data_IF_513045662065
#
_entry.id   IF_513045662065
#
_cell.length_a   1.000
_cell.length_b   1.000
_cell.length_c   1.000
_cell.angle_alpha   90.00
_cell.angle_beta   90.00
_cell.angle_gamma   90.00
#
_symmetry.space_group_name_H-M   'P 1'
#
loop_
_entity.id
_entity.type
_entity.pdbx_description
1 polymer ?
#
# COMPACT_ATOMS: atom_id res chain seq x y z
N UNK A 1 12.49 -44.31 29.56
CA UNK A 1 10.75 -44.13 30.24
C UNK A 1 11.28 -42.63 30.59
N UNK A 2 11.42 -41.44 30.23
CA UNK A 2 10.88 -40.40 30.72
C UNK A 2 9.81 -39.63 30.71
N UNK A 3 9.03 -39.42 31.76
CA UNK A 3 7.61 -38.31 31.59
C UNK A 3 8.16 -37.22 31.66
N UNK A 4 7.57 -36.19 30.79
CA UNK A 4 7.89 -34.73 30.48
C UNK A 4 6.49 -34.72 30.94
N UNK A 5 6.30 -34.00 32.34
CA UNK A 5 5.60 -33.13 32.55
C UNK A 5 4.80 -31.70 31.93
N UNK A 6 3.68 -31.64 31.31
CA UNK A 6 3.10 -30.55 30.70
C UNK A 6 2.49 -29.50 31.44
N UNK A 7 2.89 -28.36 32.07
CA UNK A 7 2.54 -27.63 32.86
C UNK A 7 1.46 -26.38 31.83
N UNK A 8 0.30 -26.16 32.12
CA UNK A 8 -1.01 -25.62 31.10
C UNK A 8 -0.56 -24.26 32.38
N UNK A 9 -0.38 -23.27 31.47
CA UNK A 9 -0.81 -21.44 32.10
C UNK A 9 -1.48 -21.19 31.49
N UNK A 10 -2.53 -21.12 32.22
CA UNK A 10 -4.25 -20.35 31.72
C UNK A 10 -3.90 -18.72 32.07
N UNK A 11 -4.06 -18.18 31.18
CA UNK A 11 -3.58 -16.62 30.90
C UNK A 11 -5.15 -15.87 30.75
N UNK A 12 -5.10 -15.43 32.00
CA UNK A 12 -6.35 -15.16 32.08
C UNK A 12 -6.54 -13.36 31.63
N UNK A 13 -7.10 -13.08 30.50
CA UNK A 13 -7.19 -11.56 29.80
C UNK A 13 -8.19 -11.34 30.32
N UNK A 14 -8.23 -9.96 30.75
CA UNK A 14 -9.22 -8.93 31.72
C UNK A 14 -9.31 -7.92 30.74
N UNK A 15 -10.61 -7.89 29.98
CA UNK A 15 -11.51 -7.08 28.85
C UNK A 15 -11.48 -5.94 29.64
N UNK A 16 -10.90 -4.85 29.38
CA UNK A 16 -11.02 -3.44 29.73
C UNK A 16 -12.26 -2.80 28.64
N UNK A 17 -13.15 -2.93 29.32
CA UNK A 17 -14.34 -2.18 28.44
C UNK A 17 -13.77 -0.62 28.39
N UNK A 18 -13.66 -0.21 26.83
CA UNK A 18 -13.55 1.40 26.54
C UNK A 18 -15.15 2.20 26.15
N UNK A 19 -15.61 3.05 27.28
CA UNK A 19 -16.29 3.47 26.86
C UNK A 19 -16.34 4.55 25.47
N UNK A 20 -17.53 4.24 24.70
CA UNK A 20 -17.63 5.21 23.68
C UNK A 20 -17.71 6.33 23.91
N UNK A 21 -17.52 7.75 23.49
CA UNK A 21 -18.14 9.13 23.91
C UNK A 21 -19.50 8.92 22.84
N UNK A 22 -21.11 9.00 22.98
CA UNK A 22 -22.20 9.49 22.63
C UNK A 22 -21.84 10.34 21.42
N UNK A 23 -22.14 10.22 20.42
CA UNK A 23 -22.38 11.59 19.67
C UNK A 23 -23.49 12.28 19.96
N UNK A 24 -22.96 13.24 20.34
CA UNK A 24 -24.49 14.45 20.27
C UNK A 24 -25.17 14.75 18.95
N UNK A 25 -26.38 14.32 19.26
CA UNK A 25 -27.41 14.11 18.23
C UNK A 25 -27.81 15.77 17.75
N UNK A 26 -27.54 16.47 16.49
CA UNK A 26 -27.99 17.81 16.66
C UNK A 26 -29.60 17.93 16.96
N UNK A 27 -29.78 19.41 17.54
CA UNK A 27 -30.65 20.15 18.12
C UNK A 27 -32.24 20.02 16.95
N UNK A 28 -33.15 19.69 16.89
CA UNK A 28 -34.30 20.08 16.11
C UNK A 28 -34.63 21.58 15.79
N UNK A 29 -34.68 22.35 15.28
CA UNK A 29 -35.10 23.84 14.90
C UNK A 29 -36.54 24.09 15.82
N UNK A 30 -36.56 25.38 16.32
CA UNK A 30 -37.50 25.75 17.43
C UNK A 30 -38.46 26.13 16.49
N UNK A 31 -39.94 25.98 16.77
CA UNK A 31 -40.96 25.95 15.89
C UNK A 31 -41.41 27.60 15.97
N UNK A 32 -40.48 28.48 16.28
CA UNK A 32 -41.36 29.94 16.55
C UNK A 32 -40.49 30.74 16.35
N UNK A 33 -39.79 31.39 14.95
CA UNK A 33 -39.49 32.57 14.18
C UNK A 33 -40.10 33.05 13.46
N UNK A 34 -41.06 33.80 13.81
CA UNK A 34 -42.17 34.32 12.86
C UNK A 34 -41.04 35.41 11.97
N UNK A 35 -41.60 35.37 10.76
CA UNK A 35 -40.63 36.26 9.69
C UNK A 35 -41.11 37.48 9.71
N UNK A 36 -39.72 38.40 9.83
CA UNK A 36 -40.19 40.09 10.18
C UNK A 36 -40.16 40.11 9.04
N UNK A 37 -41.13 41.09 8.29
CA UNK A 37 -41.28 41.83 6.91
C UNK A 37 -40.41 42.53 6.44
N UNK A 38 -40.00 41.79 5.14
CA UNK A 38 -39.18 42.51 4.10
C UNK A 38 -39.13 43.53 4.20
N UNK A 39 -37.83 44.48 3.89
CA UNK A 39 -37.98 45.99 3.14
C UNK A 39 -37.93 45.78 1.73
N UNK A 40 -39.06 46.46 1.72
CA UNK A 40 -39.30 46.74 -0.36
C UNK A 40 -37.49 47.08 -0.78
N UNK A 41 -36.90 46.62 -1.23
CA UNK A 41 -35.50 47.23 -1.90
C UNK A 41 -35.87 47.10 -3.31
N UNK A 42 -36.00 48.40 -4.04
CA UNK A 42 -35.89 48.94 -5.35
C UNK A 42 -35.16 48.24 -6.01
N UNK A 43 -35.80 47.50 -7.07
CA UNK A 43 -34.96 46.65 -7.99
C UNK A 43 -33.80 47.26 -9.23
N UNK A 44 -32.89 47.46 -9.20
CA UNK A 44 -31.35 47.65 -9.75
C UNK A 44 -31.26 46.67 -10.67
N UNK A 45 -31.64 46.90 -11.50
CA UNK A 45 -31.23 46.04 -12.51
C UNK A 45 -29.87 45.51 -12.61
N UNK A 46 -29.27 45.00 -12.37
CA UNK A 46 -28.08 44.25 -12.18
C UNK A 46 -27.78 43.45 -13.89
N UNK A 47 -26.73 44.62 -14.37
CA UNK A 47 -26.54 43.71 -15.87
C UNK A 47 -26.22 42.26 -15.87
N UNK A 48 -26.58 41.53 -16.68
CA UNK A 48 -26.38 40.07 -16.63
C UNK A 48 -24.68 40.22 -17.17
N UNK A 49 -23.44 39.71 -16.34
CA UNK A 49 -22.51 39.80 -16.64
C UNK A 49 -22.36 38.48 -17.53
N UNK A 50 -21.93 38.89 -18.90
CA UNK A 50 -21.73 37.48 -19.54
C UNK A 50 -20.49 36.61 -19.15
N UNK A 51 -21.32 35.13 -19.00
CA UNK A 51 -20.30 34.29 -18.46
C UNK A 51 -18.95 33.89 -18.60
N UNK A 52 -18.37 33.99 -17.87
CA UNK A 52 -16.87 33.99 -18.04
C UNK A 52 -16.27 32.96 -18.58
N UNK A 53 -15.70 32.49 -19.90
CA UNK A 53 -15.10 31.63 -20.47
C UNK A 53 -14.84 30.16 -19.62
N UNK A 54 -15.19 29.77 -19.62
CA UNK A 54 -15.32 27.69 -18.28
C UNK A 54 -13.44 27.81 -18.90
N UNK A 55 -12.91 28.02 -17.90
CA UNK A 55 -11.39 27.40 -17.78
C UNK A 55 -11.51 26.00 -18.72
N UNK A 56 -10.46 25.72 -19.49
CA UNK A 56 -10.31 24.41 -20.04
C UNK A 56 -10.07 23.50 -19.58
N UNK A 57 -11.06 21.99 -19.37
CA UNK A 57 -10.84 21.16 -18.33
C UNK A 57 -8.86 20.67 -18.47
N UNK A 58 -8.80 20.34 -17.10
CA UNK A 58 -7.20 19.93 -16.36
C UNK A 58 -6.62 18.59 -17.03
N UNK A 59 -5.41 18.77 -17.88
CA UNK A 59 -5.14 17.90 -18.03
C UNK A 59 -5.13 16.53 -17.19
N UNK A 60 -5.58 15.11 -17.68
CA UNK A 60 -5.22 14.17 -16.55
C UNK A 60 -4.20 13.64 -16.30
N UNK A 61 -4.06 12.99 -14.44
CA UNK A 61 -2.97 13.23 -14.01
C UNK A 61 -2.38 11.90 -14.34
N UNK A 62 -0.98 11.96 -14.37
CA UNK A 62 -0.01 11.51 -15.35
C UNK A 62 -0.13 9.85 -14.18
N UNK A 63 0.13 8.70 -14.62
CA UNK A 63 0.55 7.20 -14.25
C UNK A 63 1.54 7.04 -14.12
N UNK A 64 2.71 6.40 -13.08
CA UNK A 64 3.17 5.31 -14.12
C UNK A 64 3.51 4.40 -13.49
N UNK A 65 3.74 3.12 -14.23
CA UNK A 65 3.55 1.43 -14.27
C UNK A 65 4.96 0.97 -14.23
N UNK A 66 5.27 0.11 -13.63
CA UNK A 66 6.72 -0.83 -13.30
C UNK A 66 6.71 -2.32 -13.00
N UNK A 67 7.06 -3.04 -13.48
CA UNK A 67 6.98 -4.54 -13.03
C UNK A 67 8.64 -5.11 -13.05
N UNK A 68 8.23 -5.75 -11.99
CA UNK A 68 9.60 -6.67 -11.55
C UNK A 68 9.31 -8.38 -11.96
N UNK A 69 10.13 -8.99 -12.87
CA UNK A 69 9.90 -10.54 -12.86
C UNK A 69 11.05 -10.90 -11.75
N UNK A 70 10.66 -11.87 -10.72
CA UNK A 70 11.15 -12.47 -9.28
C UNK A 70 11.83 -13.76 -9.88
N UNK A 71 12.83 -14.21 -10.46
CA UNK A 71 13.08 -15.43 -10.31
C UNK A 71 14.06 -16.04 -9.25
N UNK A 72 13.53 -17.42 -9.13
CA UNK A 72 13.47 -17.91 -8.15
C UNK A 72 15.45 -17.76 -7.37
N UNK A 73 15.65 -18.14 -6.18
CA UNK A 73 16.84 -18.27 -5.74
C UNK A 73 16.96 -19.56 -5.50
N UNK A 74 18.42 -20.38 -5.85
CA UNK A 74 18.21 -21.86 -5.34
C UNK A 74 18.35 -22.43 -4.41
N UNK A 75 17.61 -23.44 -4.36
CA UNK A 75 17.04 -24.04 -3.22
C UNK A 75 15.74 -23.86 -2.65
N UNK A 76 15.20 -22.66 -3.45
CA UNK A 76 13.62 -22.26 -2.72
C UNK A 76 12.39 -23.00 -3.72
N UNK A 77 11.21 -23.20 -3.36
CA UNK A 77 10.09 -23.88 -3.79
C UNK A 77 9.17 -23.08 -4.83
N UNK A 78 9.62 -21.78 -5.12
CA UNK A 78 8.93 -20.60 -5.76
C UNK A 78 9.34 -21.17 -6.80
N UNK A 79 8.64 -20.89 -7.90
CA UNK A 79 9.16 -21.31 -8.90
C UNK A 79 9.74 -19.93 -10.02
N UNK A 80 8.64 -18.87 -10.01
CA UNK A 80 8.71 -17.13 -10.24
C UNK A 80 7.70 -16.56 -9.40
N UNK A 81 7.73 -14.96 -9.25
CA UNK A 81 6.68 -14.65 -9.46
C UNK A 81 6.92 -13.03 -10.30
N UNK A 82 6.14 -12.60 -10.35
CA UNK A 82 5.97 -10.98 -11.02
C UNK A 82 5.19 -10.04 -10.41
N UNK A 83 6.14 -9.32 -9.93
CA UNK A 83 4.89 -8.05 -9.43
C UNK A 83 4.87 -6.88 -10.07
N UNK A 84 3.45 -6.30 -9.84
CA UNK A 84 3.14 -4.84 -10.89
C UNK A 84 3.32 -4.03 -9.71
N UNK A 85 3.54 -2.07 -10.07
CA UNK A 85 3.58 -1.28 -9.49
C UNK A 85 2.40 -0.37 -10.06
N UNK A 86 1.76 0.42 -9.56
CA UNK A 86 0.99 1.69 -10.00
C UNK A 86 1.42 2.36 -9.26
N UNK A 87 1.07 4.20 -9.70
CA UNK A 87 1.70 5.21 -9.07
C UNK A 87 1.08 6.67 -9.26
N UNK A 88 0.18 7.05 -9.58
CA UNK A 88 -0.63 8.05 -9.96
C UNK A 88 0.67 9.56 -9.58
N UNK A 89 0.14 10.88 -10.36
CA UNK A 89 0.81 11.87 -9.74
C UNK A 89 -0.01 12.79 -8.42
N UNK A 90 1.30 13.07 -7.51
CA UNK A 90 0.41 13.53 -6.75
C UNK A 90 0.88 12.56 -5.43
N UNK A 91 0.95 10.85 -5.19
CA UNK A 91 0.67 9.71 -4.52
C UNK A 91 2.06 9.79 -3.88
N UNK A 92 2.18 10.21 -3.07
CA UNK A 92 3.66 10.03 -2.38
C UNK A 92 4.39 8.50 -1.98
N UNK A 93 3.53 7.53 -2.64
CA UNK A 93 3.88 5.90 -2.71
C UNK A 93 3.53 5.18 -3.57
N UNK A 94 3.53 4.39 -4.15
CA UNK A 94 3.47 3.68 -5.59
C UNK A 94 2.22 2.65 -4.65
N UNK A 95 1.18 2.93 -5.47
CA UNK A 95 -0.40 2.38 -5.16
C UNK A 95 -0.66 0.95 -6.08
N UNK A 96 -0.58 0.14 -4.97
CA UNK A 96 -1.71 -0.94 -5.57
C UNK A 96 -0.31 -2.03 -6.18
N UNK A 97 -0.16 -3.07 -5.41
CA UNK A 97 0.96 -3.45 -6.25
C UNK A 97 0.23 -5.69 -6.19
N UNK A 98 0.17 -5.79 -7.36
CA UNK A 98 -0.42 -6.96 -7.41
C UNK A 98 0.66 -8.34 -8.06
N UNK A 99 0.76 -9.16 -6.86
CA UNK A 99 2.05 -10.04 -7.14
C UNK A 99 1.15 -11.36 -7.81
N UNK A 100 1.81 -12.21 -8.90
CA UNK A 100 1.73 -13.60 -9.08
C UNK A 100 2.72 -13.95 -8.67
N UNK A 101 2.45 -15.03 -7.64
CA UNK A 101 3.68 -16.08 -7.29
C UNK A 101 3.09 -17.15 -7.49
N UNK A 102 3.87 -18.12 -8.12
CA UNK A 102 4.03 -19.58 -8.76
C UNK A 102 4.58 -20.23 -7.37
N UNK A 103 4.22 -21.59 -6.67
CA UNK A 103 4.71 -22.15 -5.62
C UNK A 103 4.89 -21.66 -4.23
N UNK A 104 4.60 -20.28 -3.79
CA UNK A 104 4.43 -19.51 -2.75
C UNK A 104 3.39 -20.42 -1.95
N UNK A 105 3.83 -20.55 -0.76
CA UNK A 105 3.20 -21.08 0.18
C UNK A 105 2.59 -20.02 1.27
N UNK A 106 1.32 -20.84 1.85
CA UNK A 106 0.56 -19.92 3.16
C UNK A 106 1.64 -19.44 3.85
N UNK A 107 1.46 -17.67 4.74
CA UNK A 107 2.67 -17.66 5.30
C UNK A 107 2.88 -16.03 4.68
N UNK A 108 4.13 -15.33 6.00
CA UNK A 108 4.87 -13.78 6.04
C UNK A 108 5.41 -13.94 5.20
N UNK A 109 5.67 -13.06 4.03
CA UNK A 109 6.94 -12.58 3.63
C UNK A 109 6.99 -11.27 3.62
N UNK A 110 8.01 -10.70 2.75
CA UNK A 110 8.42 -9.40 2.42
C UNK A 110 8.81 -9.48 1.24
N UNK A 111 8.15 -8.08 0.22
CA UNK A 111 9.29 -7.53 -0.61
C UNK A 111 10.18 -6.32 -0.56
N UNK A 112 11.11 -6.52 -0.50
CA UNK A 112 12.35 -5.85 -0.08
C UNK A 112 13.05 -5.08 -1.29
N UNK A 113 12.73 -4.03 -1.80
CA UNK A 113 13.66 -2.79 -2.54
C UNK A 113 15.40 -3.10 -2.48
N UNK A 114 16.39 -3.50 -3.26
CA UNK A 114 17.58 -3.29 -2.55
C UNK A 114 18.13 -2.36 -3.92
N UNK A 115 19.30 -1.69 -2.97
CA UNK A 115 20.23 -0.30 -3.97
C UNK A 115 20.80 -1.15 -5.18
N UNK A 116 21.11 -2.27 -5.13
CA UNK A 116 21.38 -2.50 -6.44
C UNK A 116 20.64 -3.08 -7.73
N UNK A 117 20.90 -2.90 -9.07
CA UNK A 117 19.91 -3.10 -10.67
C UNK A 117 20.37 -4.44 -10.60
N UNK A 118 21.16 -5.20 -10.35
CA UNK A 118 21.60 -6.94 -10.43
C UNK A 118 21.01 -7.63 -9.09
N UNK A 119 20.42 -8.74 -9.31
CA UNK A 119 20.53 -10.15 -8.61
C UNK A 119 21.49 -10.87 -8.17
N UNK A 120 22.59 -10.99 -9.48
CA UNK A 120 23.17 -12.27 -9.65
C UNK A 120 22.76 -13.51 -8.76
N UNK A 121 23.97 -14.40 -8.34
CA UNK A 121 23.29 -15.82 -7.76
C UNK A 121 22.78 -15.93 -6.46
N UNK A 122 21.76 -16.11 -6.31
CA UNK A 122 21.02 -15.52 -5.24
C UNK A 122 20.79 -14.69 -4.69
N UNK A 123 20.77 -13.64 -4.95
CA UNK A 123 20.56 -12.28 -5.13
C UNK A 123 21.96 -11.53 -4.36
N UNK A 124 22.85 -12.27 -4.54
CA UNK A 124 24.15 -11.63 -3.87
C UNK A 124 24.54 -10.55 -4.44
N UNK A 125 24.09 -9.46 -5.18
CA UNK A 125 24.08 -8.40 -5.85
C UNK A 125 23.01 -7.78 -5.68
N UNK A 126 21.80 -8.06 -5.41
CA UNK A 126 21.07 -7.13 -4.82
C UNK A 126 21.31 -5.72 -4.13
N UNK A 127 22.67 -5.86 -3.22
CA UNK A 127 22.99 -4.15 -2.56
C UNK A 127 22.18 -4.90 -1.10
N UNK A 128 21.83 -3.30 -0.36
CA UNK A 128 21.93 -3.14 0.77
C UNK A 128 20.07 -3.15 0.31
N UNK A 129 19.26 -3.49 1.14
CA UNK A 129 17.93 -3.06 1.41
C UNK A 129 17.66 -1.18 1.29
N UNK A 130 17.43 -0.85 0.57
CA UNK A 130 16.72 0.16 0.77
C UNK A 130 15.85 1.02 1.89
N UNK A 131 16.05 1.74 2.42
CA UNK A 131 14.87 2.86 3.53
C UNK A 131 13.62 2.74 2.77
N UNK A 132 12.69 2.06 3.46
CA UNK A 132 11.34 2.50 3.57
C UNK A 132 10.73 1.65 2.47
N UNK A 133 12.27 0.91 1.69
CA UNK A 133 11.32 -0.37 1.13
C UNK A 133 10.87 -1.69 1.07
N UNK A 134 10.81 -1.57 2.40
CA UNK A 134 10.04 -3.22 3.13
C UNK A 134 8.46 -3.33 2.94
N UNK A 135 8.39 -3.94 2.03
CA UNK A 135 6.55 -4.57 2.03
C UNK A 135 6.56 -5.45 2.60
N UNK A 136 5.71 -5.69 3.62
CA UNK A 136 5.27 -6.92 4.74
C UNK A 136 3.93 -7.76 3.56
N UNK A 137 3.72 -9.10 3.84
CA UNK A 137 2.53 -9.18 3.02
C UNK A 137 2.76 -10.75 3.31
N UNK A 138 0.81 -11.14 3.18
CA UNK A 138 0.84 -12.48 3.65
C UNK A 138 0.28 -13.20 2.77
N UNK A 139 0.88 -14.53 2.39
CA UNK A 139 0.22 -15.47 1.30
C UNK A 139 -0.78 -16.44 1.70
N UNK A 140 -1.96 -16.35 1.04
CA UNK A 140 -3.02 -17.58 1.51
C UNK A 140 -2.51 -19.08 1.01
N UNK A 141 -2.52 -19.85 1.34
CA UNK A 141 -2.89 -21.31 0.44
C UNK A 141 -3.32 -21.71 -0.83
N UNK A 142 -3.12 -21.47 -2.07
CA UNK A 142 -3.52 -21.73 -2.90
C UNK A 142 -3.70 -20.74 -3.89
N UNK A 143 -2.97 -19.10 -3.80
CA UNK A 143 -3.30 -18.30 -3.89
C UNK A 143 -1.88 -17.80 -4.85
N UNK A 144 -2.35 -17.70 -5.84
CA UNK A 144 -1.37 -17.46 -6.91
C UNK A 144 -1.14 -15.89 -7.43
N UNK A 145 -2.16 -15.66 -7.15
CA UNK A 145 -2.44 -13.75 -7.23
C UNK A 145 -2.89 -13.30 -6.10
N UNK A 146 -1.95 -12.43 -5.55
CA UNK A 146 -1.70 -11.49 -4.46
C UNK A 146 -2.09 -9.91 -4.39
N UNK A 147 -3.02 -9.48 -3.85
CA UNK A 147 -2.79 -8.14 -3.39
C UNK A 147 -1.79 -7.29 -2.31
N UNK A 148 -0.81 -7.16 -3.06
CA UNK A 148 0.33 -6.78 -2.13
C UNK A 148 0.13 -5.14 -1.63
N UNK A 149 -0.26 -4.72 -0.64
CA UNK A 149 -0.85 -3.67 -0.08
C UNK A 149 -0.06 -2.51 -0.53
N UNK A 150 -0.38 -1.27 -0.24
CA UNK A 150 0.08 0.08 -0.45
C UNK A 150 1.99 -0.30 -0.09
N UNK A 151 2.33 0.03 -1.12
CA UNK A 151 4.23 0.08 -0.44
C UNK A 151 4.23 1.28 -0.30
N UNK A 152 4.48 1.48 1.11
CA UNK A 152 5.35 2.54 1.73
C UNK A 152 6.59 3.16 1.01
N UNK A 153 7.20 4.02 1.02
CA UNK A 153 8.42 4.50 0.95
C UNK A 153 9.28 3.76 -0.56
N UNK A 154 7.98 3.00 -1.83
CA UNK A 154 8.43 2.80 -3.18
C UNK A 154 8.01 3.62 -3.80
N UNK A 155 8.81 4.54 -4.73
CA UNK A 155 8.20 5.83 -5.66
C UNK A 155 8.66 5.29 -6.90
N UNK A 156 7.72 5.13 -8.06
CA UNK A 156 8.26 5.01 -9.60
C UNK A 156 8.52 6.35 -10.16
N UNK A 157 8.12 7.33 -10.14
CA UNK A 157 8.53 8.65 -10.46
C UNK A 157 9.23 9.37 -9.79
N UNK A 158 10.35 10.67 -10.07
CA UNK A 158 10.91 11.32 -9.44
C UNK A 158 12.57 11.17 -8.67
N UNK A 159 12.83 11.56 -8.20
CA UNK A 159 14.21 11.33 -7.47
C UNK A 159 14.47 10.24 -7.23
N UNK A 160 13.63 9.80 -6.42
CA UNK A 160 13.99 8.32 -5.87
C UNK A 160 13.41 7.70 -6.21
N UNK A 161 12.72 7.47 -7.42
CA UNK A 161 11.96 6.13 -8.04
C UNK A 161 13.41 4.88 -7.84
N UNK A 162 12.25 3.82 -7.73
CA UNK A 162 13.04 2.69 -7.13
C UNK A 162 12.93 1.53 -8.83
N UNK A 163 12.68 2.26 -9.93
CA UNK A 163 12.87 1.90 -11.06
C UNK A 163 14.29 1.58 -11.24
N UNK A 164 14.68 0.47 -11.56
CA UNK A 164 15.95 0.20 -11.97
C UNK A 164 16.85 -0.33 -11.05
N UNK A 165 16.07 -0.67 -9.96
CA UNK A 165 16.55 -1.49 -8.46
C UNK A 165 16.32 -2.44 -8.53
N UNK A 166 16.73 -3.76 -7.89
CA UNK A 166 16.68 -5.37 -7.81
C UNK A 166 15.48 -5.10 -6.32
N UNK A 167 14.37 -5.88 -6.58
CA UNK A 167 13.07 -6.07 -5.87
C UNK A 167 13.72 -7.64 -5.20
N UNK A 168 13.41 -8.16 -4.16
CA UNK A 168 13.74 -9.49 -3.65
C UNK A 168 12.55 -9.89 -2.43
N UNK A 169 12.22 -10.84 -2.94
CA UNK A 169 11.16 -11.43 -2.41
C UNK A 169 12.24 -12.59 -1.04
N UNK A 170 11.43 -12.12 0.31
CA UNK A 170 11.87 -12.58 1.39
C UNK A 170 11.09 -14.02 2.22
N UNK A 171 11.48 -14.40 2.69
CA UNK A 171 10.42 -14.97 3.99
C UNK A 171 10.45 -14.21 5.02
N UNK A 172 9.54 -14.06 6.06
CA UNK A 172 9.25 -13.79 7.28
C UNK A 172 10.19 -14.08 8.80
N UNK A 173 11.03 -13.46 8.69
CA UNK A 173 11.81 -14.02 9.95
C UNK A 173 11.29 -13.46 10.97
N UNK A 174 10.62 -13.85 12.48
CA UNK A 174 10.29 -12.74 13.58
C UNK A 174 9.68 -11.32 13.15
N UNK A 175 9.09 -11.00 12.00
CA UNK A 175 8.40 -9.94 11.24
C UNK A 175 9.48 -9.05 10.51
N UNK A 176 10.83 -9.60 10.12
CA UNK A 176 11.64 -9.18 9.39
C UNK A 176 11.73 -10.05 8.33
N UNK A 177 12.16 -9.27 7.35
CA UNK A 177 12.68 -10.01 6.12
C UNK A 177 14.22 -10.64 6.45
N UNK A 178 13.88 -12.40 6.18
CA UNK A 178 14.69 -13.59 6.40
C UNK A 178 15.06 -13.82 5.28
N UNK A 179 15.59 -15.21 4.67
CA UNK A 179 16.08 -15.50 3.29
C UNK A 179 15.15 -14.78 2.19
N UNK A 180 16.06 -14.52 1.12
CA UNK A 180 16.05 -14.84 -0.33
C UNK A 180 15.51 -15.35 -0.99
N UNK A 181 14.19 -15.80 -1.18
CA UNK A 181 13.42 -16.45 -2.18
C UNK A 181 13.51 -16.24 -3.73
N UNK A 182 13.39 -15.09 -4.07
CA UNK A 182 13.24 -14.86 -5.63
C UNK A 182 13.77 -13.52 -5.61
N UNK A 183 14.13 -13.07 -6.73
CA UNK A 183 14.86 -11.60 -7.00
C UNK A 183 14.83 -11.47 -8.51
N UNK A 184 14.53 -9.94 -8.61
CA UNK A 184 14.64 -9.18 -10.15
C UNK A 184 14.64 -7.78 -10.08
N UNK A 185 15.19 -7.39 -11.35
CA UNK A 185 14.65 -5.28 -11.36
C UNK A 185 13.20 -5.44 -11.19
N UNK A 186 13.41 -4.34 -11.08
CA UNK A 186 12.03 -3.00 -11.26
C UNK A 186 12.31 -2.70 -12.61
N UNK A 187 11.72 -2.90 -13.39
CA UNK A 187 11.17 -2.16 -14.95
C UNK A 187 10.57 -1.04 -15.28
N UNK A 188 10.75 0.12 -16.03
CA UNK A 188 9.13 0.61 -15.89
C UNK A 188 8.57 0.15 -17.33
N UNK A 189 7.18 -0.15 -17.23
CA UNK A 189 6.23 -0.33 -18.27
C UNK A 189 5.90 0.90 -19.56
#
# INVERSE_FOLDING_TARGET
>A
MKHTTILLSILAIAACGGNKPAAEQPKPPDPDSEPDPAPTATSKTKAEAAPEPEAPPAPPPKTWHAQAELKPVKGTKIKGATVTFTQEEGQATAVGSTGWFDGIKAGKYHLVVHEGADCGVNATKAGKPMAGGDVPFAAVKGASSLEVGPAVGIQLGGDTAVVGHALVLHDDKKGKAGKALACGPIAAE
#
